data_IF_358153222137
#
_entry.id   IF_358153222137
#
_cell.length_a   1.000
_cell.length_b   1.000
_cell.length_c   1.000
_cell.angle_alpha   90.00
_cell.angle_beta   90.00
_cell.angle_gamma   90.00
#
_symmetry.space_group_name_H-M   'P 1'
#
loop_
_entity.id
_entity.type
_entity.pdbx_description
1 polymer ?
#
# COMPACT_ATOMS: atom_id res chain seq x y z
N UNK A 1 65.54 -48.98 -10.16
CA UNK A 1 64.22 -48.76 -9.80
C UNK A 1 63.40 -47.90 -9.42
N UNK A 2 62.34 -47.08 -9.63
CA UNK A 2 62.02 -46.16 -9.60
C UNK A 2 61.93 -44.55 -9.92
N UNK A 3 61.24 -44.33 -10.67
CA UNK A 3 61.11 -42.96 -11.55
C UNK A 3 59.64 -42.43 -10.39
N UNK A 4 59.99 -41.56 -9.85
CA UNK A 4 58.84 -40.48 -9.01
C UNK A 4 58.14 -39.73 -10.15
N UNK A 5 56.74 -39.68 -10.32
CA UNK A 5 56.06 -38.66 -10.71
C UNK A 5 55.20 -38.12 -9.86
N UNK A 6 55.44 -37.08 -9.15
CA UNK A 6 55.18 -35.90 -8.82
C UNK A 6 53.32 -35.34 -9.30
N UNK A 7 52.51 -35.91 -9.27
CA UNK A 7 51.18 -35.36 -9.86
C UNK A 7 50.50 -33.83 -8.57
N UNK A 8 50.67 -33.14 -9.27
CA UNK A 8 49.82 -31.92 -8.43
C UNK A 8 48.86 -31.66 -8.85
N UNK A 9 47.58 -31.74 -8.28
CA UNK A 9 46.12 -31.83 -8.19
C UNK A 9 46.20 -30.58 -7.85
N UNK A 10 45.60 -29.35 -8.30
CA UNK A 10 45.19 -28.31 -7.77
C UNK A 10 43.81 -28.82 -7.44
N UNK A 11 43.55 -28.50 -6.17
CA UNK A 11 42.22 -28.23 -5.91
C UNK A 11 41.04 -26.79 -6.26
N UNK A 12 40.73 -26.45 -7.89
CA UNK A 12 39.74 -25.36 -7.34
C UNK A 12 38.55 -25.42 -6.46
N UNK A 13 38.81 -24.54 -5.29
CA UNK A 13 38.06 -24.04 -3.88
C UNK A 13 37.09 -23.34 -4.65
N UNK A 14 35.72 -23.60 -5.55
CA UNK A 14 34.94 -23.14 -6.23
C UNK A 14 33.72 -22.00 -4.76
N UNK A 15 34.56 -21.18 -4.61
CA UNK A 15 33.31 -20.15 -2.97
C UNK A 15 32.39 -20.04 -4.14
N UNK A 16 31.61 -20.97 -3.78
CA UNK A 16 29.84 -20.41 -3.55
C UNK A 16 29.56 -19.26 -2.66
N UNK A 17 29.77 -18.20 -3.38
CA UNK A 17 28.84 -17.02 -2.69
C UNK A 17 27.08 -17.61 -2.74
N UNK A 18 26.58 -18.00 -1.42
CA UNK A 18 25.42 -18.06 -1.21
C UNK A 18 25.13 -16.49 -0.70
N UNK A 19 24.25 -16.06 -2.30
CA UNK A 19 23.48 -14.33 -2.05
C UNK A 19 22.92 -14.88 -1.35
N UNK A 20 22.62 -14.25 0.16
CA UNK A 20 21.61 -14.05 1.03
C UNK A 20 20.29 -14.16 0.45
N UNK A 21 19.71 -14.37 0.34
CA UNK A 21 18.41 -14.23 -0.55
C UNK A 21 17.68 -13.37 0.42
N UNK A 22 17.22 -12.03 0.78
CA UNK A 22 16.24 -11.58 1.44
C UNK A 22 14.85 -12.25 1.48
N UNK A 23 14.43 -12.72 2.46
CA UNK A 23 12.79 -13.25 2.99
C UNK A 23 11.95 -11.68 2.61
N UNK A 24 11.17 -11.52 1.00
CA UNK A 24 10.29 -10.90 1.18
C UNK A 24 9.00 -10.78 1.91
N UNK A 25 8.54 -9.38 2.57
CA UNK A 25 7.67 -9.74 3.17
C UNK A 25 6.57 -8.77 3.05
N UNK A 26 5.92 -9.57 1.70
CA UNK A 26 4.64 -8.86 1.04
C UNK A 26 3.50 -9.42 1.83
N UNK A 27 3.07 -8.64 1.50
CA UNK A 27 0.91 -9.08 2.18
C UNK A 27 0.31 -7.59 1.20
N UNK A 28 -0.81 -8.47 0.21
CA UNK A 28 -1.35 -9.66 0.22
C UNK A 28 0.06 -10.30 -0.75
N UNK A 29 0.85 -11.73 -0.69
CA UNK A 29 1.21 -12.32 -1.57
C UNK A 29 0.80 -12.02 -3.12
N UNK A 30 2.04 -11.43 -3.81
CA UNK A 30 1.56 -11.85 -5.19
C UNK A 30 1.34 -12.81 -6.15
N UNK A 31 0.65 -12.82 -7.18
CA UNK A 31 0.32 -13.78 -7.80
C UNK A 31 1.85 -14.28 -8.56
N UNK A 32 3.06 -14.13 -8.92
CA UNK A 32 4.31 -14.14 -9.46
C UNK A 32 5.21 -13.03 -8.62
N UNK A 33 5.99 -14.16 -8.13
CA UNK A 33 7.39 -13.19 -7.74
C UNK A 33 8.63 -14.23 -8.36
N UNK A 34 9.40 -13.24 -8.89
CA UNK A 34 10.83 -13.77 -9.02
C UNK A 34 12.02 -13.10 -8.59
N UNK A 35 12.60 -13.32 -7.52
CA UNK A 35 13.68 -12.63 -7.43
C UNK A 35 15.17 -13.03 -7.32
N UNK A 36 15.49 -12.16 -8.14
CA UNK A 36 16.97 -12.14 -8.61
C UNK A 36 18.38 -11.87 -7.31
N UNK A 37 19.52 -12.51 -7.04
CA UNK A 37 20.36 -11.91 -6.19
C UNK A 37 20.63 -10.22 -6.60
N UNK A 38 20.49 -9.56 -5.53
CA UNK A 38 21.03 -7.38 -5.94
C UNK A 38 20.02 -7.15 -5.48
N UNK A 39 20.43 -5.60 -5.22
CA UNK A 39 19.62 -4.64 -4.71
C UNK A 39 19.49 -3.33 -5.89
N UNK A 40 18.65 -2.58 -5.80
CA UNK A 40 18.53 -1.48 -5.75
C UNK A 40 18.94 0.11 -4.91
N UNK A 41 19.95 0.26 -4.95
CA UNK A 41 20.42 1.57 -3.92
C UNK A 41 18.79 2.67 -4.02
N UNK A 42 18.40 2.83 -3.41
CA UNK A 42 17.20 4.04 -3.21
C UNK A 42 18.26 5.36 -2.89
N UNK A 43 18.24 6.13 -3.67
CA UNK A 43 18.67 7.82 -3.41
C UNK A 43 17.93 8.25 -2.47
N UNK A 44 18.05 9.13 -1.86
CA UNK A 44 17.65 10.12 -0.98
C UNK A 44 16.96 11.45 -1.61
N UNK A 45 17.25 11.33 -3.04
CA UNK A 45 16.51 12.21 -3.98
C UNK A 45 16.54 11.27 -5.10
N UNK A 46 15.18 11.02 -5.77
CA UNK A 46 14.71 10.23 -6.84
C UNK A 46 13.78 11.31 -7.93
N UNK A 47 13.74 10.84 -9.70
CA UNK A 47 12.54 11.37 -10.38
C UNK A 47 12.13 10.05 -10.71
N UNK A 48 10.70 10.09 -11.00
CA UNK A 48 9.41 9.51 -11.38
C UNK A 48 9.60 9.84 -12.69
N UNK A 49 9.34 9.10 -13.60
CA UNK A 49 8.47 9.06 -14.79
C UNK A 49 7.13 9.12 -15.19
N UNK A 50 6.27 9.50 -15.90
CA UNK A 50 5.16 8.35 -16.00
C UNK A 50 4.66 8.70 -17.20
N UNK A 51 4.05 7.67 -17.92
CA UNK A 51 3.91 7.52 -19.52
C UNK A 51 2.19 6.80 -19.19
N UNK A 52 1.65 6.69 -18.03
CA UNK A 52 0.40 6.09 -17.96
C UNK A 52 -0.88 7.26 -18.37
N UNK A 53 -1.52 7.03 -19.08
CA UNK A 53 -2.69 7.73 -19.56
C UNK A 53 -3.89 8.24 -18.50
N UNK A 54 -4.39 9.52 -18.55
CA UNK A 54 -5.56 9.78 -17.37
C UNK A 54 -5.15 11.03 -16.51
N UNK A 55 -5.91 11.77 -16.05
CA UNK A 55 -6.12 12.85 -15.24
C UNK A 55 -5.60 12.44 -13.48
N UNK A 56 -5.43 11.21 -13.54
CA UNK A 56 -5.27 11.01 -11.81
C UNK A 56 -3.64 10.91 -11.74
N UNK A 57 -2.89 10.93 -12.58
CA UNK A 57 -1.09 11.24 -12.07
C UNK A 57 -1.20 12.56 -10.98
N UNK A 58 -1.52 13.68 -11.03
CA UNK A 58 -1.29 14.45 -9.81
C UNK A 58 -1.50 13.82 -8.70
N UNK A 59 -2.99 13.55 -8.61
CA UNK A 59 -3.40 13.06 -7.57
C UNK A 59 -2.29 11.48 -6.62
N UNK A 60 -2.35 10.93 -8.02
CA UNK A 60 -1.18 9.48 -7.94
C UNK A 60 0.34 10.00 -7.14
N UNK A 61 0.66 10.93 -8.08
CA UNK A 61 2.36 11.31 -7.81
C UNK A 61 2.56 12.21 -6.65
N UNK A 62 1.91 12.79 -5.83
CA UNK A 62 1.01 13.55 -4.85
C UNK A 62 1.08 12.37 -3.37
N UNK A 63 0.55 11.40 -4.08
CA UNK A 63 0.60 10.12 -2.65
C UNK A 63 1.92 9.77 -2.59
N UNK A 64 2.35 9.59 -4.08
CA UNK A 64 4.03 8.84 -3.73
C UNK A 64 4.83 9.50 -2.79
N UNK A 65 4.92 10.36 -3.39
CA UNK A 65 5.77 12.09 -2.84
C UNK A 65 5.71 12.19 -1.41
N UNK A 66 4.31 12.08 -1.10
CA UNK A 66 4.00 12.35 0.35
C UNK A 66 4.46 11.08 1.42
N UNK A 67 3.98 9.93 0.60
CA UNK A 67 4.57 9.04 1.32
C UNK A 67 6.15 8.11 1.70
N UNK A 68 6.83 8.63 0.22
CA UNK A 68 8.26 8.37 -0.09
C UNK A 68 9.25 8.97 1.05
N UNK A 69 8.62 10.25 0.95
CA UNK A 69 9.04 11.68 2.14
C UNK A 69 8.96 11.02 3.88
N UNK A 70 7.61 10.52 3.84
CA UNK A 70 7.02 10.52 5.50
C UNK A 70 7.68 9.37 6.15
N UNK A 71 7.63 7.80 5.25
CA UNK A 71 7.85 7.05 5.72
C UNK A 71 9.59 6.44 5.35
N UNK A 72 10.18 7.10 4.36
CA UNK A 72 11.48 6.49 3.81
C UNK A 72 12.71 7.80 3.61
N UNK A 73 12.27 8.75 3.76
CA UNK A 73 12.73 10.16 3.98
C UNK A 73 13.17 10.55 2.50
N UNK A 74 12.43 10.00 1.41
CA UNK A 74 12.88 10.19 0.13
C UNK A 74 12.12 11.51 -1.11
N UNK A 75 12.92 12.65 -0.83
CA UNK A 75 13.05 13.48 -1.83
C UNK A 75 12.24 12.61 -3.32
N UNK A 76 10.85 13.13 -3.77
CA UNK A 76 10.38 12.79 -5.10
C UNK A 76 10.26 14.22 -5.88
N UNK A 77 10.60 14.08 -7.52
CA UNK A 77 10.81 14.91 -8.28
C UNK A 77 10.21 14.16 -9.55
N UNK A 78 9.46 15.01 -10.14
CA UNK A 78 9.20 14.74 -11.83
C UNK A 78 10.48 14.52 -12.74
N UNK A 79 10.86 13.36 -13.31
CA UNK A 79 11.82 13.65 -14.19
C UNK A 79 11.39 14.22 -15.76
N UNK A 80 12.52 14.95 -16.57
CA UNK A 80 12.54 15.42 -17.56
C UNK A 80 11.37 14.87 -18.61
N UNK A 81 10.74 15.45 -19.30
CA UNK A 81 9.91 15.23 -20.20
C UNK A 81 10.75 14.39 -21.22
N UNK A 82 10.29 12.94 -21.45
CA UNK A 82 10.73 12.02 -22.32
C UNK A 82 11.89 11.46 -21.61
N UNK A 83 12.23 12.01 -20.53
CA UNK A 83 13.46 10.84 -19.31
C UNK A 83 12.96 9.73 -18.53
N UNK A 84 14.09 8.96 -18.81
CA UNK A 84 13.76 7.98 -17.88
C UNK A 84 13.43 8.24 -16.43
N UNK A 85 12.99 7.89 -15.37
CA UNK A 85 13.12 8.27 -13.99
C UNK A 85 13.86 6.83 -12.82
N UNK A 86 14.03 7.67 -11.91
CA UNK A 86 14.73 5.94 -11.12
C UNK A 86 13.46 5.16 -10.89
N UNK A 87 12.19 5.96 -11.26
CA UNK A 87 10.91 4.88 -11.04
C UNK A 87 10.39 5.24 -12.33
N UNK A 88 9.98 4.64 -13.42
CA UNK A 88 8.97 4.80 -14.72
C UNK A 88 7.46 3.74 -14.70
N UNK A 89 7.00 4.98 -14.41
CA UNK A 89 5.15 4.38 -14.70
C UNK A 89 5.08 4.21 -16.34
N UNK A 90 4.37 2.95 -16.61
CA UNK A 90 4.16 2.83 -18.02
C UNK A 90 2.75 2.36 -18.32
N UNK A 91 1.98 2.32 -19.14
CA UNK A 91 0.93 1.99 -19.96
C UNK A 91 1.32 0.17 -20.84
N UNK A 92 0.66 -0.78 -19.92
CA UNK A 92 0.98 -1.98 -20.82
C UNK A 92 -0.35 -2.21 -21.58
N UNK A 93 -0.36 -2.41 -22.82
CA UNK A 93 -1.50 -2.86 -24.01
C UNK A 93 -1.53 -4.02 -23.89
N UNK A 94 -2.82 -4.42 -23.11
CA UNK A 94 -3.27 -6.13 -23.18
C UNK A 94 -4.48 -6.51 -24.01
N UNK A 95 -4.52 -7.82 -24.30
CA UNK A 95 -6.03 -8.10 -25.52
C UNK A 95 -7.21 -8.42 -24.37
N UNK A 96 -8.09 -7.82 -24.93
CA UNK A 96 -9.56 -7.57 -24.60
C UNK A 96 -9.76 -8.36 -23.64
N UNK A 97 -10.28 -8.14 -22.36
CA UNK A 97 -11.01 -9.22 -21.58
C UNK A 97 -9.80 -9.93 -20.61
N UNK A 98 -8.31 -9.23 -21.02
CA UNK A 98 -7.55 -8.90 -19.83
C UNK A 98 -7.90 -8.63 -18.27
N UNK A 99 -7.18 -9.52 -17.11
CA UNK A 99 -7.80 -8.62 -15.57
C UNK A 99 -6.64 -7.55 -15.50
N UNK A 100 -7.12 -6.64 -14.13
CA UNK A 100 -6.71 -5.34 -14.47
C UNK A 100 -5.68 -6.20 -13.53
N UNK A 101 -4.44 -5.80 -14.05
CA UNK A 101 -2.88 -6.17 -13.12
C UNK A 101 -2.13 -5.36 -13.57
N UNK A 102 -0.76 -5.58 -12.02
CA UNK A 102 0.51 -4.56 -12.71
C UNK A 102 1.91 -5.75 -12.81
N UNK A 103 2.81 -5.40 -13.51
CA UNK A 103 3.78 -5.50 -13.27
C UNK A 103 4.97 -4.73 -12.71
N UNK A 104 5.72 -5.28 -11.78
CA UNK A 104 6.74 -4.74 -10.83
C UNK A 104 8.03 -4.99 -10.79
N UNK A 105 9.18 -4.33 -11.54
CA UNK A 105 10.43 -4.76 -12.18
C UNK A 105 11.61 -3.91 -11.12
N UNK A 106 12.35 -4.36 -10.81
CA UNK A 106 13.20 -3.55 -9.65
C UNK A 106 14.18 -4.01 -9.98
N UNK A 107 15.55 -3.64 -10.76
CA UNK A 107 16.63 -3.82 -11.70
C UNK A 107 17.71 -2.77 -11.34
N UNK A 108 18.96 -3.07 -12.11
CA UNK A 108 19.85 -1.87 -11.76
C UNK A 108 19.58 -1.03 -12.34
N UNK A 109 18.52 -0.58 -13.58
CA UNK A 109 18.19 0.33 -13.91
C UNK A 109 17.09 1.20 -13.43
N UNK A 110 16.81 0.89 -12.37
CA UNK A 110 15.51 1.07 -11.95
C UNK A 110 14.41 0.49 -11.22
N UNK A 111 13.14 1.06 -11.28
CA UNK A 111 12.03 0.31 -10.76
C UNK A 111 10.91 0.84 -12.14
N UNK A 112 10.69 -0.53 -12.65
CA UNK A 112 9.28 -0.26 -13.50
C UNK A 112 8.22 -0.26 -12.95
N UNK A 113 7.21 0.36 -13.00
CA UNK A 113 5.65 -0.13 -12.92
C UNK A 113 5.21 -0.08 -14.10
N UNK A 114 4.34 -1.40 -14.72
CA UNK A 114 3.61 -1.33 -16.01
C UNK A 114 2.30 -1.91 -15.47
N UNK A 115 1.20 -1.17 -15.73
CA UNK A 115 0.13 -1.70 -15.60
C UNK A 115 -1.25 -1.11 -16.56
N UNK A 116 -2.39 -1.86 -16.89
CA UNK A 116 -3.38 -2.07 -17.99
C UNK A 116 -4.41 -0.72 -17.67
N UNK A 117 -4.38 -0.21 -15.75
CA UNK A 117 -5.05 0.65 -15.64
C UNK A 117 -4.51 1.33 -14.40
N UNK A 118 -5.61 2.70 -14.15
CA UNK A 118 -4.73 3.34 -12.62
C UNK A 118 -4.71 2.84 -11.15
N UNK A 119 -5.71 1.88 -10.93
CA UNK A 119 -6.16 0.92 -9.81
C UNK A 119 -4.89 0.09 -9.73
N UNK A 120 -4.26 -0.95 -11.01
CA UNK A 120 -3.61 -1.87 -10.42
C UNK A 120 -1.92 -1.18 -10.54
N UNK A 121 -2.29 0.22 -10.76
CA UNK A 121 -0.55 1.12 -10.76
C UNK A 121 -0.78 1.36 -9.50
N UNK A 122 -1.77 1.71 -8.69
CA UNK A 122 -1.50 2.23 -7.53
C UNK A 122 -1.11 1.19 -6.42
N UNK A 123 -1.75 0.09 -6.38
CA UNK A 123 -1.16 -1.06 -6.06
C UNK A 123 -0.02 -1.70 -6.12
N UNK A 124 0.60 -1.34 -7.11
CA UNK A 124 2.13 -1.42 -7.76
C UNK A 124 2.45 -0.64 -6.46
N UNK A 125 2.69 0.29 -6.24
CA UNK A 125 2.85 0.89 -5.48
C UNK A 125 3.00 0.77 -3.88
N UNK A 126 1.76 0.24 -3.58
CA UNK A 126 2.16 -0.76 -2.11
C UNK A 126 2.74 -1.09 -2.04
N UNK A 127 3.37 -2.35 -3.25
CA UNK A 127 3.99 -3.01 -3.29
C UNK A 127 5.36 -2.56 -3.37
N UNK A 128 5.67 -1.53 -3.79
CA UNK A 128 6.60 -1.40 -4.08
C UNK A 128 7.31 -0.37 -2.25
N UNK A 129 6.38 -0.16 -2.30
CA UNK A 129 6.57 0.53 -0.70
C UNK A 129 7.00 -0.42 0.76
N UNK A 130 6.24 -1.63 0.40
CA UNK A 130 6.64 -2.93 1.23
C UNK A 130 7.89 -3.45 0.66
N UNK A 131 8.72 -3.15 -0.18
CA UNK A 131 10.13 -3.49 -1.04
C UNK A 131 10.73 -2.61 -0.19
N UNK A 132 10.66 -1.27 -0.13
CA UNK A 132 11.54 -0.77 0.71
C UNK A 132 11.28 -0.88 2.02
N UNK A 133 12.48 -0.96 2.92
CA UNK A 133 12.80 -1.20 4.25
C UNK A 133 12.39 0.14 5.15
N UNK A 134 11.66 -0.31 6.02
CA UNK A 134 11.32 1.04 6.89
C UNK A 134 12.31 1.26 7.85
N UNK A 135 12.86 0.70 8.69
CA UNK A 135 13.92 0.85 9.48
C UNK A 135 14.70 2.10 9.20
N UNK A 136 14.55 2.86 9.87
CA UNK A 136 15.64 4.55 9.41
C UNK A 136 17.63 3.95 9.19
N UNK A 137 17.47 2.99 10.30
CA UNK A 137 18.86 2.40 10.56
C UNK A 137 19.24 1.74 9.23
N UNK A 138 18.42 0.80 8.57
CA UNK A 138 18.79 0.26 7.50
C UNK A 138 19.17 1.11 6.29
N UNK A 139 20.23 0.49 5.23
CA UNK A 139 20.32 0.77 4.19
C UNK A 139 18.83 0.41 3.20
N UNK A 140 18.51 2.12 2.29
CA UNK A 140 17.36 1.77 1.77
C UNK A 140 17.80 0.91 0.51
N UNK A 141 17.75 -0.18 0.33
CA UNK A 141 18.35 -1.38 -0.68
C UNK A 141 16.71 -2.14 -1.21
N UNK A 142 16.25 -2.10 -2.29
CA UNK A 142 14.98 -2.54 -2.61
C UNK A 142 15.77 -3.70 -3.45
N UNK A 143 15.26 -5.01 -3.17
CA UNK A 143 15.47 -6.17 -4.13
C UNK A 143 15.32 -6.00 -5.34
N UNK A 144 16.20 -6.79 -5.92
CA UNK A 144 16.01 -6.78 -7.41
C UNK A 144 14.86 -8.44 -7.48
N UNK A 145 13.81 -7.63 -8.02
CA UNK A 145 12.34 -8.63 -8.26
C UNK A 145 11.65 -8.16 -9.58
N UNK A 146 11.20 -9.21 -9.90
CA UNK A 146 9.88 -9.27 -10.89
C UNK A 146 8.65 -9.47 -10.57
N UNK A 147 7.53 -8.71 -10.83
CA UNK A 147 6.59 -9.24 -9.72
C UNK A 147 5.44 -8.79 -10.52
N UNK A 148 4.54 -9.93 -10.97
CA UNK A 148 2.90 -10.14 -11.75
C UNK A 148 1.93 -10.37 -10.90
N UNK A 149 0.78 -8.89 -10.82
CA UNK A 149 0.05 -9.36 -9.52
C UNK A 149 -1.25 -8.63 -10.57
N UNK A 150 -2.56 -9.77 -10.07
CA UNK A 150 -3.64 -9.41 -10.06
C UNK A 150 -4.80 -9.48 -9.37
N UNK A 151 -5.51 -8.81 -8.61
CA UNK A 151 -6.20 -9.11 -7.45
C UNK A 151 -7.41 -10.79 -8.00
N UNK A 152 -7.52 -11.67 -6.97
CA UNK A 152 -8.33 -12.90 -7.67
C UNK A 152 -9.82 -12.32 -7.17
N UNK A 153 -10.40 -11.66 -6.59
CA UNK A 153 -11.30 -11.11 -6.52
C UNK A 153 -11.71 -9.58 -6.52
N UNK A 154 -12.64 -9.49 -7.34
CA UNK A 154 -13.03 -7.41 -7.55
C UNK A 154 -13.56 -6.93 -6.43
N UNK A 155 -14.10 -7.51 -5.48
CA UNK A 155 -14.40 -7.12 -4.58
C UNK A 155 -13.95 -7.02 -3.20
N UNK A 156 -13.10 -6.53 -2.86
CA UNK A 156 -11.96 -6.52 -1.77
C UNK A 156 -12.87 -5.38 -0.67
N UNK A 157 -13.56 -5.74 0.30
CA UNK A 157 -14.39 -5.17 0.87
C UNK A 157 -13.90 -5.40 3.06
N UNK A 158 -13.76 -4.16 3.84
CA UNK A 158 -13.96 -3.94 4.54
C UNK A 158 -14.87 -3.38 5.29
N UNK A 159 -15.81 -3.89 6.13
CA UNK A 159 -16.86 -3.07 6.88
C UNK A 159 -16.22 -2.41 8.30
N UNK A 160 -16.72 -1.52 8.46
CA UNK A 160 -16.22 -0.17 10.09
C UNK A 160 -17.55 0.58 10.03
N UNK A 161 -18.69 0.01 11.62
CA UNK A 161 -19.03 0.59 12.69
C UNK A 161 -18.34 1.59 13.15
N UNK A 162 -19.41 2.86 13.10
CA UNK A 162 -19.14 4.01 13.18
C UNK A 162 -20.29 4.62 14.39
N UNK A 163 -21.28 3.62 14.27
CA UNK A 163 -22.46 4.06 14.74
C UNK A 163 -22.22 3.12 16.61
N UNK A 164 -21.83 2.56 16.86
CA UNK A 164 -21.86 2.00 18.37
C UNK A 164 -20.37 3.00 18.98
N UNK A 165 -19.40 3.23 18.06
CA UNK A 165 -18.65 4.07 18.70
C UNK A 165 -18.73 4.91 17.38
N UNK A 166 -18.26 6.31 17.74
CA UNK A 166 -17.90 7.03 16.79
C UNK A 166 -16.45 7.60 16.75
N UNK A 167 -15.81 7.43 15.99
CA UNK A 167 -14.39 7.97 14.89
C UNK A 167 -14.36 8.92 14.75
N UNK A 168 -13.43 9.62 14.94
CA UNK A 168 -13.45 11.05 14.07
C UNK A 168 -12.44 10.88 12.50
N UNK A 169 -12.96 12.23 11.73
CA UNK A 169 -12.58 11.98 10.26
C UNK A 169 -11.23 11.05 10.05
N UNK A 170 -10.15 11.84 11.06
CA UNK A 170 -9.22 11.48 11.05
C UNK A 170 -8.31 10.43 11.38
N UNK A 171 -8.93 9.69 12.04
CA UNK A 171 -8.80 8.01 12.61
C UNK A 171 -9.52 7.20 10.96
N UNK A 172 -10.47 7.60 10.68
CA UNK A 172 -11.28 6.66 9.44
C UNK A 172 -10.32 7.10 8.40
N UNK A 173 -9.57 8.52 8.22
CA UNK A 173 -8.48 8.69 6.34
C UNK A 173 -7.62 7.52 6.98
N UNK A 174 -6.70 7.67 8.85
CA UNK A 174 -6.07 6.68 8.77
C UNK A 174 -6.15 4.84 8.18
N UNK A 175 -7.66 4.63 8.59
CA UNK A 175 -8.23 3.61 8.61
C UNK A 175 -8.05 2.95 7.07
N UNK A 176 -8.65 4.03 5.78
CA UNK A 176 -8.21 4.17 4.77
C UNK A 176 -6.68 4.27 4.22
N UNK A 177 -6.08 4.77 4.77
CA UNK A 177 -4.64 4.23 4.59
C UNK A 177 -4.39 2.74 4.86
N UNK A 178 -4.74 2.17 6.17
CA UNK A 178 -4.30 1.03 6.26
C UNK A 178 -5.03 -0.02 5.05
N UNK A 179 -6.23 -0.26 4.87
CA UNK A 179 -6.91 -0.88 3.83
C UNK A 179 -6.37 -0.46 2.36
N UNK A 180 -5.48 0.78 1.60
CA UNK A 180 -4.76 1.04 0.72
C UNK A 180 -3.92 -0.01 0.31
N UNK A 181 -3.16 -0.26 1.52
CA UNK A 181 -1.91 -0.40 1.77
C UNK A 181 -1.60 -1.86 1.93
N UNK A 182 -3.36 -2.58 2.14
CA UNK A 182 -3.48 -4.12 1.75
C UNK A 182 -4.47 -4.53 0.65
N UNK A 183 -4.46 -3.46 0.03
CA UNK A 183 -5.05 -3.74 -1.65
C UNK A 183 -6.37 -3.82 -1.46
N UNK A 184 -7.15 -3.40 -0.35
CA UNK A 184 -8.72 -3.18 -0.20
C UNK A 184 -9.49 -2.22 -1.07
N UNK A 185 -10.46 -2.21 -2.01
CA UNK A 185 -10.82 -1.61 -2.61
C UNK A 185 -12.65 -0.83 -2.16
N UNK A 186 -12.99 -1.38 -1.54
CA UNK A 186 -14.29 -1.28 -0.90
C UNK A 186 -14.23 -0.84 0.92
N UNK A 187 -14.67 0.49 1.07
CA UNK A 187 -14.89 0.56 2.16
C UNK A 187 -16.50 0.39 2.81
N UNK A 188 -16.72 -0.54 3.30
CA UNK A 188 -18.30 -0.57 3.99
C UNK A 188 -18.64 0.40 4.93
N UNK A 189 -19.13 1.67 5.11
CA UNK A 189 -18.82 2.55 6.27
C UNK A 189 -20.30 2.17 6.88
N UNK A 190 -20.22 1.67 7.92
CA UNK A 190 -21.50 1.03 8.62
C UNK A 190 -21.98 3.28 9.41
N UNK A 191 -23.01 4.02 8.37
CA UNK A 191 -23.18 4.93 9.67
C UNK A 191 -24.27 5.63 10.76
N UNK A 192 -25.28 4.11 11.07
CA UNK A 192 -26.47 4.06 11.41
C UNK A 192 -26.73 3.37 11.84
N UNK A 193 -27.08 3.35 13.50
CA UNK A 193 -27.75 2.12 13.87
C UNK A 193 -28.41 2.44 14.94
N UNK A 194 -29.38 1.76 16.01
CA UNK A 194 -29.96 2.14 17.85
C UNK A 194 -29.40 3.04 18.52
N UNK A 195 -27.49 2.83 18.41
CA UNK A 195 -27.06 3.71 19.37
C UNK A 195 -26.71 4.88 18.45
N UNK A 196 -27.05 5.11 17.48
CA UNK A 196 -26.61 6.19 17.15
C UNK A 196 -26.26 7.01 14.92
N UNK A 197 -26.71 7.82 15.30
CA UNK A 197 -26.90 8.51 13.81
C UNK A 197 -25.87 9.59 13.03
N UNK A 198 -25.18 8.76 12.29
CA UNK A 198 -23.70 9.26 12.01
C UNK A 198 -23.43 10.58 10.75
N UNK A 199 -24.55 10.41 9.97
CA UNK A 199 -24.16 11.21 9.20
C UNK A 199 -25.20 12.71 9.28
N UNK A 200 -24.85 14.07 8.30
CA UNK A 200 -25.86 14.61 8.32
C UNK A 200 -26.95 14.65 6.84
N UNK A 201 -28.08 15.16 7.48
CA UNK A 201 -29.14 14.87 6.16
C UNK A 201 -29.60 16.11 6.72
N UNK A 202 -29.26 17.50 5.65
CA UNK A 202 -30.14 18.59 5.80
C UNK A 202 -31.15 19.19 6.21
N UNK A 203 -32.00 17.99 5.20
CA UNK A 203 -33.77 18.00 5.62
C UNK A 203 -33.95 17.18 7.30
N UNK A 204 -33.45 16.48 7.51
CA UNK A 204 -33.68 16.31 8.75
C UNK A 204 -32.81 16.37 10.15
N UNK A 205 -32.45 18.10 10.67
CA UNK A 205 -31.79 18.24 11.48
C UNK A 205 -31.26 17.71 12.69
N UNK A 206 -32.56 16.98 13.44
CA UNK A 206 -33.17 16.30 14.50
C UNK A 206 -32.16 14.81 14.34
N UNK A 207 -31.68 14.25 13.20
CA UNK A 207 -30.74 12.94 13.23
C UNK A 207 -29.93 13.08 13.27
N UNK A 208 -28.77 14.40 13.41
CA UNK A 208 -27.57 14.74 14.14
C UNK A 208 -27.54 15.37 15.11
N UNK A 209 -28.57 16.43 15.54
CA UNK A 209 -28.67 17.03 16.81
C UNK A 209 -29.06 16.56 18.05
N UNK A 210 -29.92 15.51 17.45
CA UNK A 210 -30.31 14.77 18.63
C UNK A 210 -29.89 12.85 18.59
N UNK A 211 -30.11 12.16 17.58
CA UNK A 211 -29.95 10.90 17.19
C UNK A 211 -28.08 10.64 17.17
N UNK A 212 -27.57 11.38 17.22
CA UNK A 212 -26.11 11.52 16.98
C UNK A 212 -25.54 10.90 18.60
N UNK A 213 -26.55 11.10 19.43
CA UNK A 213 -26.13 11.24 20.44
C UNK A 213 -26.56 10.56 21.68
N UNK A 214 -26.20 9.80 22.68
CA UNK A 214 -26.50 8.79 23.99
C UNK A 214 -26.70 9.09 24.87
N UNK A 215 -27.33 9.49 25.86
CA UNK A 215 -27.05 9.60 27.52
C UNK A 215 -25.97 8.48 28.40
N UNK A 216 -25.24 7.93 27.97
CA UNK A 216 -24.28 6.80 28.09
C UNK A 216 -24.24 5.58 27.77
N UNK A 217 -23.37 4.72 28.01
CA UNK A 217 -23.13 3.17 26.86
C UNK A 217 -23.30 2.47 28.30
N UNK A 218 -23.91 0.83 28.06
CA UNK A 218 -24.19 -0.23 28.50
C UNK A 218 -22.70 -0.65 29.07
N UNK A 219 -22.59 -0.93 30.64
CA UNK A 219 -21.12 -1.49 31.16
C UNK A 219 -21.12 -2.55 30.94
N UNK A 220 -20.19 -3.38 29.66
CA UNK A 220 -20.40 -4.81 29.73
C UNK A 220 -21.16 -5.40 28.62
N UNK A 221 -21.45 -6.80 28.59
CA UNK A 221 -22.22 -7.02 27.34
C UNK A 221 -23.67 -6.87 27.91
N UNK A 222 -24.79 -6.55 27.01
CA UNK A 222 -26.24 -6.36 27.65
C UNK A 222 -26.38 -7.88 28.27
N UNK A 223 -27.53 -7.62 29.18
CA UNK A 223 -28.29 -6.34 29.68
C UNK A 223 -27.06 -5.48 30.61
N UNK A 224 -25.86 -5.80 30.72
CA UNK A 224 -25.10 -5.09 31.60
C UNK A 224 -24.78 -5.08 32.86
N UNK A 225 -24.28 -4.34 33.36
CA UNK A 225 -24.04 -4.10 35.22
C UNK A 225 -24.26 -2.44 35.58
N UNK A 226 -24.77 -1.82 34.32
CA UNK A 226 -25.19 -0.44 34.27
C UNK A 226 -24.79 0.33 33.37
N UNK A 227 -24.67 1.67 33.24
CA UNK A 227 -24.45 2.84 32.16
C UNK A 227 -23.92 3.85 32.72
N UNK A 228 -22.88 3.89 31.92
CA UNK A 228 -22.04 4.86 32.66
C UNK A 228 -22.09 6.42 32.50
N UNK A 229 -23.75 6.71 32.18
CA UNK A 229 -23.78 8.23 32.84
C UNK A 229 -23.14 9.30 31.53
N UNK A 230 -22.19 8.87 30.59
CA UNK A 230 -21.74 9.78 30.21
C UNK A 230 -22.48 9.63 28.65
N UNK A 231 -22.62 11.54 28.52
CA UNK A 231 -22.87 11.83 27.17
C UNK A 231 -22.01 11.63 25.83
N UNK A 232 -21.97 10.58 25.04
CA UNK A 232 -21.33 10.04 23.72
C UNK A 232 -22.03 10.24 22.56
N UNK A 233 -21.26 10.56 21.66
CA UNK A 233 -21.89 10.62 19.82
C UNK A 233 -20.93 11.56 19.30
N UNK A 234 -21.64 11.78 17.74
CA UNK A 234 -20.62 12.57 17.12
C UNK A 234 -20.97 12.35 15.83
N UNK A 235 -21.33 12.99 14.86
CA UNK A 235 -21.84 12.53 13.62
C UNK A 235 -20.64 13.53 12.44
N UNK A 236 -20.66 13.13 10.97
CA UNK A 236 -19.66 13.25 10.16
C UNK A 236 -20.68 14.58 9.18
N UNK A 237 -20.55 15.59 8.50
CA UNK A 237 -20.81 16.57 7.60
C UNK A 237 -20.92 15.90 6.44
N UNK A 238 -21.67 16.37 5.92
CA UNK A 238 -21.71 16.20 4.30
C UNK A 238 -20.41 16.68 3.40
N UNK A 239 -19.73 17.42 3.94
CA UNK A 239 -18.13 17.62 3.35
C UNK A 239 -17.40 17.12 3.78
N UNK A 240 -17.17 16.40 5.05
CA UNK A 240 -16.51 15.47 5.97
C UNK A 240 -16.41 14.36 4.96
N UNK A 241 -17.83 14.16 4.69
CA UNK A 241 -17.81 12.47 3.97
C UNK A 241 -17.28 12.50 2.18
N UNK A 242 -17.38 13.87 1.63
CA UNK A 242 -16.92 14.05 0.49
C UNK A 242 -15.45 14.22 0.31
#
# INVERSE_FOLDING_TARGET
>A
MRTIILSFCIFLLTKTVTAQQTTLSLIPWPVSVEQQPGSYPLKTKITVSNILPGEDWPMLFKYLKDEMKKQFGVTVTEAGKGQRGDIDFSMKRMATGSKPSYTLVVSKEGVSISSNFNEPAFHAMQTLFQLIPVDPKAKKEIPFVEILDHARFEYRGMHFDVSRHFYPVSYVKKYLDYLALHKFNTFHWHLTDDQGWRIEIKKYPLLTSVGAWRNGTIIGRYPGTGNDGKRYGGFYTQEEIK
#
